data_IF_573217864708
#
_entry.id   IF_573217864708
#
_cell.length_a   1.000
_cell.length_b   1.000
_cell.length_c   1.000
_cell.angle_alpha   90.00
_cell.angle_beta   90.00
_cell.angle_gamma   90.00
#
_symmetry.space_group_name_H-M   'P 1'
#
loop_
_entity.id
_entity.type
_entity.pdbx_description
1 polymer ?
#
# COMPACT_ATOMS: atom_id res chain seq x y z
N UNK A 1 5.80 18.53 -5.35
CA UNK A 1 4.86 17.50 -4.42
C UNK A 1 3.90 17.48 -4.18
N UNK A 2 2.92 16.55 -4.21
CA UNK A 2 1.65 16.98 -3.97
C UNK A 2 1.20 17.81 -2.33
N UNK A 3 0.69 18.24 -1.78
CA UNK A 3 0.79 19.06 -0.49
C UNK A 3 0.17 17.78 0.87
N UNK A 4 -0.83 17.03 0.44
CA UNK A 4 -0.97 15.74 1.01
C UNK A 4 -0.03 15.01 1.47
N UNK A 5 0.69 14.52 0.56
CA UNK A 5 2.27 13.61 0.61
C UNK A 5 3.44 14.30 1.61
N UNK A 6 3.28 15.86 1.33
CA UNK A 6 4.24 16.08 2.77
C UNK A 6 3.66 16.02 3.81
N UNK A 7 2.33 16.46 4.10
CA UNK A 7 1.54 16.24 5.47
C UNK A 7 1.93 15.20 5.88
N UNK A 8 1.92 13.97 4.83
CA UNK A 8 1.95 12.56 5.30
C UNK A 8 3.27 12.36 5.84
N UNK A 9 4.62 12.25 5.02
CA UNK A 9 5.70 12.11 5.59
C UNK A 9 5.76 13.03 7.18
N UNK A 10 5.23 14.23 7.71
CA UNK A 10 5.27 15.41 8.40
C UNK A 10 4.60 14.37 9.88
N UNK A 11 3.43 13.51 9.46
CA UNK A 11 2.93 12.98 10.19
C UNK A 11 3.54 11.56 10.44
N UNK A 12 3.83 10.95 9.42
CA UNK A 12 5.16 9.86 9.89
C UNK A 12 6.23 10.01 10.81
N UNK A 13 7.23 11.43 11.06
CA UNK A 13 8.31 11.45 11.64
C UNK A 13 7.29 12.07 12.67
N UNK A 14 6.47 12.64 13.02
CA UNK A 14 5.53 13.04 14.47
C UNK A 14 5.06 11.96 15.05
N UNK A 15 4.65 11.21 14.39
CA UNK A 15 4.35 9.48 15.07
C UNK A 15 5.01 8.53 15.51
N UNK A 16 6.55 8.95 15.09
CA UNK A 16 7.91 8.23 15.17
C UNK A 16 7.92 6.97 14.47
N UNK A 17 6.49 6.75 12.78
CA UNK A 17 7.31 5.73 12.10
C UNK A 17 7.96 5.60 11.45
N UNK A 18 8.38 7.03 10.96
CA UNK A 18 9.58 7.21 10.15
C UNK A 18 10.92 7.70 11.24
N UNK A 19 11.65 7.48 11.02
CA UNK A 19 13.18 7.84 11.68
C UNK A 19 14.08 7.99 10.65
N UNK A 20 14.68 9.25 10.83
CA UNK A 20 15.87 9.83 10.28
C UNK A 20 17.55 9.60 10.91
N UNK A 21 18.74 8.73 10.20
CA UNK A 21 19.72 8.45 10.68
C UNK A 21 20.36 7.28 10.05
N UNK A 22 21.30 6.89 10.77
CA UNK A 22 22.17 5.53 10.31
C UNK A 22 21.65 4.43 10.65
N UNK A 23 20.96 3.91 9.94
CA UNK A 23 20.56 2.11 10.15
C UNK A 23 21.20 1.59 9.73
N UNK A 24 21.13 -0.25 10.41
CA UNK A 24 21.73 -1.56 9.55
C UNK A 24 20.13 -1.78 9.47
N UNK A 25 19.84 -2.58 8.03
CA UNK A 25 18.69 -3.19 7.87
C UNK A 25 18.84 -4.37 7.99
N UNK A 26 17.83 -5.64 7.96
CA UNK A 26 18.01 -6.85 8.03
C UNK A 26 18.71 -7.70 7.56
N UNK A 27 18.71 -7.51 6.16
CA UNK A 27 19.62 -7.17 4.74
C UNK A 27 21.40 -7.19 4.97
N UNK A 28 21.97 -6.62 6.01
CA UNK A 28 22.94 -5.82 6.25
C UNK A 28 23.16 -4.40 5.46
N UNK A 29 22.23 -3.80 4.95
CA UNK A 29 22.16 -3.15 4.17
C UNK A 29 22.40 -1.46 4.72
N UNK A 30 23.06 0.11 5.04
CA UNK A 30 23.33 0.55 5.28
C UNK A 30 21.69 1.31 5.14
N UNK A 31 21.23 2.10 5.78
CA UNK A 31 19.66 3.28 5.24
C UNK A 31 19.75 4.28 6.14
N UNK A 32 19.59 5.40 5.53
CA UNK A 32 19.80 6.94 6.01
C UNK A 32 18.54 7.23 6.43
N UNK A 33 17.43 6.25 6.78
CA UNK A 33 16.23 6.11 7.26
C UNK A 33 15.36 4.93 7.78
N UNK A 34 14.68 5.17 8.47
CA UNK A 34 14.07 3.55 9.03
C UNK A 34 12.17 3.74 9.19
N UNK A 35 11.68 2.85 8.89
CA UNK A 35 9.97 3.01 9.04
C UNK A 35 9.64 1.93 10.09
N UNK A 36 8.61 2.24 10.64
CA UNK A 36 8.18 1.00 11.56
C UNK A 36 6.70 1.46 11.45
N UNK A 37 5.85 1.06 10.77
CA UNK A 37 4.39 1.42 10.54
C UNK A 37 3.75 0.68 11.99
N UNK A 38 4.30 -0.11 12.65
CA UNK A 38 3.55 -0.83 13.61
C UNK A 38 3.58 0.06 14.74
N UNK A 39 4.63 0.98 14.41
CA UNK A 39 4.44 2.81 15.91
C UNK A 39 3.28 3.44 15.81
N UNK A 40 2.24 3.16 14.51
CA UNK A 40 0.74 3.83 14.81
C UNK A 40 0.06 2.55 15.75
N UNK A 41 0.01 3.29 16.66
CA UNK A 41 -0.83 2.41 17.93
C UNK A 41 -2.37 3.63 18.62
N UNK A 42 -2.37 4.65 18.36
CA UNK A 42 -3.07 5.56 18.80
C UNK A 42 -4.40 5.75 17.90
N UNK A 43 -5.80 6.20 18.29
CA UNK A 43 -7.02 6.06 17.47
C UNK A 43 -7.10 7.08 16.82
N UNK A 44 -5.70 8.71 16.84
CA UNK A 44 -5.87 9.93 16.31
C UNK A 44 -4.63 9.26 14.72
N UNK A 45 -3.46 8.38 15.32
CA UNK A 45 -2.66 7.82 14.44
C UNK A 45 -3.61 7.22 13.11
N UNK A 46 -4.28 5.91 13.85
CA UNK A 46 -4.76 5.15 12.67
C UNK A 46 -5.78 5.96 12.21
N UNK A 47 -6.85 7.29 12.44
CA UNK A 47 -7.90 7.45 11.93
C UNK A 47 -6.62 8.65 10.74
N UNK A 48 -5.95 9.12 11.04
CA UNK A 48 -5.24 9.90 10.33
C UNK A 48 -4.07 9.28 9.30
N UNK A 49 -4.10 8.23 9.47
CA UNK A 49 -3.56 7.00 8.29
C UNK A 49 -4.06 6.67 7.18
N UNK A 50 -5.44 6.34 8.04
CA UNK A 50 -6.85 5.90 7.45
C UNK A 50 -7.09 7.35 5.99
N UNK A 51 -6.92 8.35 6.77
CA UNK A 51 -7.58 9.56 6.18
C UNK A 51 -6.38 9.84 4.49
N UNK A 52 -4.95 9.51 5.01
CA UNK A 52 -4.40 9.98 4.02
C UNK A 52 -4.14 8.70 2.81
N UNK A 53 -4.41 7.33 2.86
CA UNK A 53 -4.76 6.33 2.30
C UNK A 53 -5.86 6.60 1.50
N UNK A 54 -6.97 6.91 1.84
CA UNK A 54 -8.45 7.55 1.41
C UNK A 54 -7.88 8.38 0.22
N UNK A 55 -7.21 9.81 0.73
CA UNK A 55 -6.93 11.14 -0.01
C UNK A 55 -6.22 10.35 -1.21
N UNK A 56 -4.97 9.64 -0.72
CA UNK A 56 -4.36 8.71 -2.10
C UNK A 56 -4.89 8.03 -2.91
N UNK A 57 -5.87 7.60 -2.70
CA UNK A 57 -6.85 6.39 -3.69
C UNK A 57 -7.90 7.16 -4.23
N UNK A 58 -8.63 8.24 -4.11
CA UNK A 58 -9.46 9.11 -4.37
C UNK A 58 -8.23 9.67 -5.98
N UNK A 59 -7.15 10.23 -5.37
CA UNK A 59 -6.98 10.86 -6.66
C UNK A 59 -5.96 10.39 -7.42
N UNK A 60 -5.92 9.17 -7.06
CA UNK A 60 -5.09 8.47 -8.07
C UNK A 60 -6.14 7.16 -9.18
N UNK A 61 -7.37 6.54 -8.13
CA UNK A 61 -8.03 5.49 -8.61
C UNK A 61 -9.28 6.21 -8.55
N UNK A 62 -9.88 7.16 -8.27
CA UNK A 62 -11.17 7.63 -8.31
C UNK A 62 -11.52 6.64 -7.05
N UNK A 63 -13.23 7.09 -7.38
CA UNK A 63 -14.09 6.15 -6.47
C UNK A 63 -14.90 4.78 -6.37
N UNK A 64 -14.48 4.35 -8.08
CA UNK A 64 -14.94 3.48 -8.61
C UNK A 64 -14.15 2.14 -8.58
N UNK A 65 -14.35 1.83 -7.28
CA UNK A 65 -13.90 0.28 -7.11
C UNK A 65 -15.25 -0.23 -5.49
N UNK A 66 -14.85 -1.28 -4.94
CA UNK A 66 -15.80 -2.01 -4.61
C UNK A 66 -14.97 -2.42 -3.09
N UNK A 67 -13.76 -2.82 -3.05
CA UNK A 67 -13.02 -3.38 -2.14
C UNK A 67 -11.87 -2.88 -1.64
N UNK A 68 -11.39 -2.66 -0.49
CA UNK A 68 -10.32 -2.17 0.05
C UNK A 68 -9.63 -3.47 0.12
N UNK A 69 -8.25 -3.82 -0.54
CA UNK A 69 -7.53 -5.30 -0.05
C UNK A 69 -6.17 -5.10 1.10
N UNK A 70 -6.39 -5.60 1.91
CA UNK A 70 -4.97 -5.24 2.84
C UNK A 70 -3.74 -6.54 3.50
N UNK A 71 -3.02 -7.13 2.66
CA UNK A 71 -2.58 -7.77 3.24
C UNK A 71 -2.11 -8.25 4.65
N UNK A 72 -1.96 -9.42 4.90
CA UNK A 72 -1.88 -9.93 6.54
C UNK A 72 -0.61 -9.62 6.69
N UNK A 73 0.27 -9.54 8.10
CA UNK A 73 -1.12 -8.84 9.51
C UNK A 73 -1.34 -7.06 9.32
N UNK A 74 -0.25 -6.27 8.87
CA UNK A 74 -0.48 -4.72 9.00
C UNK A 74 -1.58 -4.28 8.01
N UNK A 75 -1.64 -5.02 6.95
CA UNK A 75 -2.84 -4.35 5.82
C UNK A 75 -4.02 -4.98 6.41
N UNK A 76 -4.11 -5.76 7.89
CA UNK A 76 -5.57 -5.58 8.31
C UNK A 76 -6.19 -4.47 9.02
N UNK A 77 -4.95 -3.64 9.90
CA UNK A 77 -6.10 -2.85 10.29
C UNK A 77 -5.72 -1.66 9.30
N UNK A 78 -4.65 -1.39 8.20
CA UNK A 78 -4.81 -0.51 7.33
C UNK A 78 -5.85 -0.32 6.46
N UNK A 79 -6.51 -1.53 5.82
CA UNK A 79 -7.91 -1.76 5.35
C UNK A 79 -9.01 -1.28 5.96
N UNK A 80 -9.16 -1.05 7.24
CA UNK A 80 -10.21 -1.18 7.72
C UNK A 80 -10.10 0.35 8.11
N UNK A 81 -9.19 0.83 8.42
CA UNK A 81 -8.53 2.22 8.87
C UNK A 81 -9.38 3.19 7.59
N UNK A 82 -8.85 2.87 6.19
CA UNK A 82 -8.94 3.04 4.65
C UNK A 82 -10.54 3.09 4.49
N UNK A 83 -11.20 2.20 4.72
CA UNK A 83 -12.39 2.28 4.38
C UNK A 83 -13.39 2.82 5.70
N UNK A 84 -13.17 2.85 6.61
CA UNK A 84 -13.92 3.99 7.69
C UNK A 84 -13.68 5.56 7.05
N UNK A 85 -12.46 5.97 6.47
CA UNK A 85 -11.84 7.07 6.00
C UNK A 85 -12.64 7.16 4.58
N UNK A 86 -12.93 6.24 3.48
CA UNK A 86 -13.22 6.40 2.84
C UNK A 86 -15.09 7.18 2.76
N UNK A 87 -15.49 6.22 3.85
CA UNK A 87 -17.16 6.53 3.65
C UNK A 87 -16.77 8.14 4.64
N UNK A 88 -16.10 8.56 5.48
CA UNK A 88 -16.05 9.87 6.54
C UNK A 88 -15.63 10.47 5.32
N UNK A 89 -14.83 10.86 4.62
CA UNK A 89 -14.30 11.95 3.91
C UNK A 89 -15.57 11.86 2.18
N UNK A 90 -15.41 10.64 1.53
CA UNK A 90 -16.24 10.92 0.30
C UNK A 90 -17.45 10.22 0.09
N UNK A 91 -18.52 9.84 1.06
CA UNK A 91 -19.61 8.83 1.24
C UNK A 91 -19.38 7.79 0.86
N UNK A 92 -18.49 7.21 0.09
CA UNK A 92 -17.94 5.70 -0.24
C UNK A 92 -18.04 4.80 0.42
N UNK A 93 -19.16 3.98 0.21
CA UNK A 93 -19.16 2.55 0.85
C UNK A 93 -18.27 1.35 0.01
N UNK A 94 -17.65 0.97 0.99
CA UNK A 94 -16.38 -0.31 0.55
C UNK A 94 -16.57 -1.12 1.00
N UNK A 95 -16.30 -2.29 1.39
CA UNK A 95 -15.65 -3.83 1.75
C UNK A 95 -14.19 -4.00 2.18
N UNK A 96 -14.34 -4.31 3.28
CA UNK A 96 -12.44 -4.74 3.45
C UNK A 96 -12.20 -6.01 2.98
N UNK A 97 -11.88 -6.30 3.04
CA UNK A 97 -10.76 -7.72 2.58
C UNK A 97 -9.50 -7.69 3.35
N UNK A 98 -9.10 -9.32 3.53
CA UNK A 98 -7.93 -9.63 4.17
C UNK A 98 -7.57 -10.89 3.57
N UNK A 99 -5.87 -11.31 3.76
CA UNK A 99 -6.16 -12.89 3.63
C UNK A 99 -5.50 -12.79 5.04
N UNK A 100 -5.77 -14.45 5.13
CA UNK A 100 -5.21 -15.18 6.40
C UNK A 100 -4.18 -15.89 5.73
N UNK A 101 -3.01 -15.86 6.85
CA UNK A 101 -1.61 -16.62 6.64
C UNK A 101 -1.84 -18.27 7.31
N UNK A 102 -2.97 -18.35 8.12
CA UNK A 102 -3.22 -19.58 8.27
C UNK A 102 -4.51 -20.08 8.20
N UNK A 103 -4.66 -21.33 7.21
CA UNK A 103 -5.76 -21.78 6.66
C UNK A 103 -7.06 -21.67 8.03
N UNK A 104 -8.32 -21.08 7.76
CA UNK A 104 -8.98 -21.91 9.00
C UNK A 104 -9.78 -23.00 8.70
N UNK A 105 -9.92 -24.14 8.90
CA UNK A 105 -10.82 -25.41 8.21
C UNK A 105 -12.03 -25.86 9.14
N UNK A 106 -12.64 -24.51 10.11
CA UNK A 106 -13.89 -25.01 11.29
C UNK A 106 -14.39 -23.58 11.56
N UNK A 107 -15.62 -23.08 11.33
CA UNK A 107 -16.38 -22.11 12.06
C UNK A 107 -17.09 -22.01 10.78
N UNK A 108 -17.75 -20.42 10.86
CA UNK A 108 -18.23 -19.90 9.95
C UNK A 108 -17.72 -19.04 9.41
N UNK A 109 -16.36 -18.70 9.48
CA UNK A 109 -15.47 -17.95 8.57
C UNK A 109 -14.26 -18.98 7.88
N UNK A 110 -14.53 -20.32 7.96
CA UNK A 110 -13.70 -21.20 7.27
C UNK A 110 -13.32 -20.85 5.97
N UNK A 111 -11.80 -20.27 5.47
CA UNK A 111 -11.14 -20.46 4.29
C UNK A 111 -10.18 -19.32 4.61
N UNK A 112 -9.30 -18.90 3.31
CA UNK A 112 -8.44 -18.03 3.28
C UNK A 112 -8.36 -16.30 3.78
N UNK A 113 -9.77 -16.26 3.35
CA UNK A 113 -10.40 -14.43 3.48
C UNK A 113 -10.41 -14.10 5.35
N UNK A 114 -10.34 -12.84 5.33
CA UNK A 114 -10.74 -11.90 6.71
C UNK A 114 -11.50 -10.31 5.91
N UNK A 115 -12.83 -10.82 6.78
CA UNK A 115 -13.49 -9.24 6.44
C UNK A 115 -14.80 -9.79 5.83
N UNK A 116 -14.66 -9.21 4.34
CA UNK A 116 -15.67 -9.60 3.27
C UNK A 116 -15.28 -10.97 2.06
N UNK A 117 -16.08 -11.48 1.94
CA UNK A 117 -16.00 -12.53 0.88
C UNK A 117 -15.44 -11.67 -0.86
N UNK A 118 -15.02 -11.81 -1.45
CA UNK A 118 -14.98 -11.28 -2.87
C UNK A 118 -15.62 -12.23 -4.11
N UNK A 119 -16.03 -11.54 -4.88
CA UNK A 119 -17.34 -11.92 -5.75
C UNK A 119 -16.71 -11.64 -7.11
N UNK A 120 -17.34 -12.29 -7.98
CA UNK A 120 -16.47 -12.25 -9.87
C UNK A 120 -16.99 -10.81 -10.12
N UNK A 121 -16.14 -9.91 -10.53
CA UNK A 121 -16.22 -8.62 -11.01
C UNK A 121 -15.81 -7.43 -10.12
N UNK A 122 -15.67 -7.65 -8.66
CA UNK A 122 -15.13 -6.97 -7.85
C UNK A 122 -13.90 -6.02 -8.62
N UNK A 123 -13.85 -4.91 -8.04
CA UNK A 123 -12.65 -3.99 -8.33
C UNK A 123 -12.45 -3.78 -6.95
N UNK A 124 -10.78 -4.07 -6.83
CA UNK A 124 -10.39 -4.12 -6.12
C UNK A 124 -8.86 -3.24 -5.54
N UNK A 125 -9.02 -1.87 -5.04
CA UNK A 125 -7.61 -1.62 -4.59
C UNK A 125 -7.01 -2.03 -3.11
N UNK A 126 -5.62 -2.65 -3.36
CA UNK A 126 -4.80 -2.80 -2.34
C UNK A 126 -3.93 -1.81 -1.36
N UNK A 127 -3.91 -2.11 -0.44
CA UNK A 127 -3.21 -1.03 0.83
C UNK A 127 -2.51 -1.89 1.66
N UNK A 128 -0.84 -1.45 1.42
CA UNK A 128 0.39 -2.03 1.98
C UNK A 128 1.21 -0.94 2.67
N UNK A 129 1.81 -1.41 3.93
CA UNK A 129 2.54 -0.50 4.90
C UNK A 129 3.99 0.52 3.91
N UNK A 130 4.37 -0.76 3.93
CA UNK A 130 6.30 -0.78 2.98
C UNK A 130 6.42 -1.68 2.11
N UNK A 131 6.72 -1.40 0.88
CA UNK A 131 7.37 -2.29 -0.48
C UNK A 131 8.55 -1.96 -0.57
N UNK A 132 9.10 -3.83 -0.19
CA UNK A 132 10.63 -3.71 -0.25
C UNK A 132 11.28 -4.78 -1.04
N UNK A 133 10.85 -5.49 -2.15
CA UNK A 133 10.80 -6.54 -3.07
C UNK A 133 9.39 -6.79 -3.54
N UNK A 134 8.65 -6.49 -3.19
CA UNK A 134 7.40 -6.84 -3.40
C UNK A 134 6.61 -8.50 -3.15
N UNK A 135 7.27 -9.19 -2.42
CA UNK A 135 7.21 -10.58 -1.56
C UNK A 135 5.38 -10.08 -1.09
N UNK A 136 5.48 -9.21 -0.24
CA UNK A 136 3.83 -9.54 -0.20
C UNK A 136 2.94 -9.69 -0.96
N UNK A 137 2.90 -8.82 -1.96
CA UNK A 137 2.07 -8.78 -3.28
C UNK A 137 2.40 -10.25 -3.80
N UNK A 138 3.54 -10.69 -4.37
CA UNK A 138 3.41 -11.77 -4.71
C UNK A 138 3.09 -13.12 -4.46
N UNK A 139 3.57 -12.53 -2.61
CA UNK A 139 2.48 -14.27 -1.87
C UNK A 139 0.90 -13.79 -1.86
N UNK A 140 0.30 -12.84 -1.82
CA UNK A 140 -1.24 -12.09 -1.56
C UNK A 140 -1.59 -12.30 -2.40
N UNK A 141 -1.25 -11.70 -3.74
CA UNK A 141 -2.15 -11.57 -5.38
C UNK A 141 -2.51 -13.59 -5.68
N UNK A 142 -1.82 -14.46 -5.68
CA UNK A 142 -2.33 -15.87 -6.10
C UNK A 142 -3.96 -15.97 -5.18
N UNK A 143 -3.28 -15.60 -3.81
CA UNK A 143 -4.48 -15.92 -2.66
C UNK A 143 -6.08 -15.16 -3.36
N UNK A 144 -5.87 -13.56 -3.77
CA UNK A 144 -7.10 -12.60 -4.02
C UNK A 144 -7.48 -13.51 -5.39
N UNK A 145 -6.41 -13.77 -6.38
CA UNK A 145 -7.28 -14.07 -7.99
C UNK A 145 -7.50 -15.38 -7.80
N UNK A 146 -7.55 -16.18 -6.88
CA UNK A 146 -7.84 -17.51 -6.33
C UNK A 146 -8.77 -17.65 -5.55
N UNK A 147 -9.44 -16.65 -4.90
CA UNK A 147 -10.43 -16.33 -4.34
C UNK A 147 -12.15 -16.11 -5.46
N UNK A 148 -11.86 -15.40 -6.35
CA UNK A 148 -12.60 -14.76 -7.27
C UNK A 148 -11.92 -14.12 -8.29
N UNK A 149 -12.48 -14.09 -9.42
CA UNK A 149 -12.38 -13.15 -10.75
C UNK A 149 -12.38 -11.76 -10.35
N UNK A 150 -11.68 -10.89 -9.82
CA UNK A 150 -11.34 -9.91 -9.71
C UNK A 150 -10.52 -9.07 -10.68
N UNK A 151 -10.94 -7.70 -10.57
CA UNK A 151 -10.39 -6.61 -11.11
C UNK A 151 -9.44 -5.61 -9.93
N UNK A 152 -8.07 -5.90 -10.12
CA UNK A 152 -7.02 -5.09 -8.95
C UNK A 152 -6.69 -4.11 -9.62
N UNK A 153 -7.52 -2.94 -8.86
CA UNK A 153 -7.40 -1.64 -9.84
C UNK A 153 -5.67 -0.84 -9.67
N UNK A 154 -5.03 -1.36 -8.59
CA UNK A 154 -3.88 -0.89 -8.44
C UNK A 154 -3.54 -1.10 -6.32
N UNK A 155 -2.38 -0.61 -5.96
CA UNK A 155 -1.82 -0.90 -5.11
C UNK A 155 -1.17 1.02 -4.18
N UNK A 156 -1.80 1.05 -3.07
CA UNK A 156 -1.08 2.13 -2.04
C UNK A 156 -0.16 1.88 -1.12
N UNK A 157 1.22 2.47 -1.63
CA UNK A 157 2.04 2.01 -0.17
C UNK A 157 2.56 3.29 0.60
N UNK A 158 2.63 3.53 2.13
CA UNK A 158 3.18 4.45 2.38
C UNK A 158 4.78 4.53 1.74
N UNK A 159 5.36 3.79 2.02
CA UNK A 159 6.60 4.04 1.47
C UNK A 159 7.41 2.84 0.60
N UNK A 160 8.02 3.08 -0.48
CA UNK A 160 8.70 2.11 -1.49
C UNK A 160 10.54 2.50 -0.78
N UNK A 161 11.08 1.14 -0.39
CA UNK A 161 12.15 1.29 0.02
C UNK A 161 13.42 1.37 -1.00
N UNK A 162 12.69 1.22 -2.69
CA UNK A 162 13.37 1.83 -3.65
C UNK A 162 14.44 0.01 -3.63
N UNK A 163 14.64 -1.09 -2.90
CA UNK A 163 15.04 -1.90 -2.81
C UNK A 163 15.05 -2.95 -4.09
N UNK A 164 16.06 -3.43 -4.33
CA UNK A 164 16.10 -4.45 -5.53
C UNK A 164 15.95 -6.28 -5.25
N UNK A 165 14.81 -6.58 -5.22
CA UNK A 165 15.01 -7.97 -5.03
C UNK A 165 15.77 -9.17 -5.39
N UNK A 166 15.52 -10.45 -4.88
CA UNK A 166 16.08 -11.16 -5.46
C UNK A 166 15.76 -11.94 -6.80
N UNK A 167 16.62 -11.29 -7.59
CA UNK A 167 16.35 -11.83 -8.82
C UNK A 167 16.65 -10.73 -9.71
N UNK A 168 17.13 -8.99 -9.30
CA UNK A 168 17.48 -7.93 -9.30
C UNK A 168 16.56 -7.19 -10.22
N UNK A 169 14.91 -7.50 -10.04
CA UNK A 169 13.66 -6.58 -10.07
C UNK A 169 13.50 -5.95 -8.91
N UNK A 170 12.38 -4.84 -9.33
CA UNK A 170 12.74 -3.25 -8.14
C UNK A 170 11.46 -3.92 -8.03
N UNK A 171 10.58 -3.97 -6.99
CA UNK A 171 9.54 -3.78 -6.46
C UNK A 171 8.29 -3.51 -7.17
N UNK A 172 8.46 -2.28 -7.73
CA UNK A 172 7.72 -1.19 -8.93
C UNK A 172 7.61 -2.17 -9.85
N UNK A 173 8.73 -2.80 -10.17
CA UNK A 173 9.06 -3.23 -11.78
C UNK A 173 8.20 -4.52 -11.06
N UNK A 174 8.15 -5.23 -10.46
CA UNK A 174 7.46 -6.08 -10.03
C UNK A 174 5.64 -6.50 -10.21
N UNK A 175 5.77 -5.20 -9.03
CA UNK A 175 4.17 -5.14 -9.10
C UNK A 175 3.15 -4.99 -10.21
N UNK A 176 3.61 -3.87 -11.13
CA UNK A 176 3.37 -3.51 -12.32
C UNK A 176 3.49 -4.58 -13.25
N UNK A 177 4.49 -5.47 -13.41
CA UNK A 177 4.53 -6.98 -13.90
C UNK A 177 3.21 -8.08 -13.68
N UNK A 178 2.95 -7.80 -12.44
CA UNK A 178 1.75 -8.83 -11.86
C UNK A 178 0.46 -8.16 -11.95
N UNK A 179 0.26 -6.21 -12.20
CA UNK A 179 -0.91 -6.47 -11.93
C UNK A 179 -1.04 -5.77 -13.52
N UNK A 180 -0.26 -5.90 -15.10
CA UNK A 180 -0.91 -6.04 -16.46
C UNK A 180 0.08 -4.48 -16.60
N UNK A 181 0.21 -4.30 -18.02
CA UNK A 181 0.92 -3.39 -18.17
C UNK A 181 -0.10 -1.86 -18.09
N UNK A 182 0.77 -0.72 -17.56
CA UNK A 182 -0.12 0.35 -16.71
C UNK A 182 -0.57 1.01 -18.16
N UNK A 183 -0.27 0.69 -19.34
CA UNK A 183 -0.56 1.02 -20.36
C UNK A 183 -2.21 0.54 -21.20
N UNK A 184 -2.75 -0.24 -20.07
CA UNK A 184 -4.25 -0.34 -20.83
C UNK A 184 -5.44 1.03 -19.78
N UNK A 185 -4.45 1.17 -18.26
CA UNK A 185 -5.08 1.70 -17.57
C UNK A 185 -4.85 3.21 -17.58
N UNK A 186 -3.68 4.00 -18.22
CA UNK A 186 -3.31 5.28 -18.74
C UNK A 186 -4.77 5.54 -19.94
N UNK A 187 -5.64 4.95 -20.64
CA UNK A 187 -6.11 5.43 -21.71
C UNK A 187 -7.19 6.19 -21.31
N UNK A 188 -7.45 6.32 -20.06
CA UNK A 188 -8.97 6.86 -19.93
C UNK A 188 -8.81 8.43 -18.74
N UNK A 189 -7.34 8.43 -18.42
CA UNK A 189 -7.45 9.49 -17.66
C UNK A 189 -5.72 10.29 -17.54
N UNK A 190 -5.12 9.72 -18.39
CA UNK A 190 -2.97 10.30 -18.12
C UNK A 190 -2.71 10.27 -16.87
N UNK A 191 -2.78 9.47 -16.38
CA UNK A 191 -1.86 9.04 -14.55
C UNK A 191 -1.35 8.16 -14.60
N UNK A 192 0.13 7.83 -15.61
CA UNK A 192 0.68 6.72 -14.70
C UNK A 192 1.32 6.60 -13.73
N UNK A 193 1.97 5.71 -13.49
CA UNK A 193 2.67 5.70 -11.87
C UNK A 193 3.32 6.50 -11.62
N UNK A 194 3.41 7.83 -10.69
CA UNK A 194 3.89 8.83 -10.64
C UNK A 194 4.91 8.36 -9.29
N UNK A 195 5.98 7.86 -9.59
CA UNK A 195 6.84 8.01 -8.66
C UNK A 195 7.66 9.18 -8.60
N UNK A 196 7.79 9.93 -7.95
CA UNK A 196 7.88 11.41 -7.38
C UNK A 196 9.16 11.09 -5.93
N UNK A 197 10.12 10.50 -7.38
CA UNK A 197 11.30 10.70 -6.69
C UNK A 197 12.25 11.91 -7.34
N UNK A 198 12.75 12.83 -6.68
CA UNK A 198 13.44 13.43 -7.07
C UNK A 198 14.80 12.52 -6.92
N UNK A 199 15.34 12.44 -8.12
CA UNK A 199 16.86 12.10 -8.54
C UNK A 199 17.74 13.33 -7.85
N UNK A 200 18.37 13.34 -7.11
CA UNK A 200 19.14 14.03 -6.68
C UNK A 200 20.59 13.34 -6.45
N UNK A 201 21.84 14.16 -7.19
CA UNK A 201 22.88 13.55 -7.65
C UNK A 201 23.40 13.09 -6.49
N UNK A 202 24.44 11.33 -6.28
CA UNK A 202 24.35 10.74 -5.75
C UNK A 202 25.66 11.12 -4.33
N UNK A 203 25.34 12.48 -3.87
CA UNK A 203 26.43 13.12 -2.81
C UNK A 203 25.35 13.92 -1.81
N UNK A 204 23.83 14.49 -2.04
CA UNK A 204 23.20 14.89 -0.98
C UNK A 204 22.90 14.10 -0.06
N UNK A 205 23.09 13.50 1.36
CA UNK A 205 22.16 12.73 2.00
C UNK A 205 21.16 13.92 2.84
N UNK A 206 21.32 14.78 2.80
CA UNK A 206 20.63 15.58 3.49
C UNK A 206 18.85 16.15 3.16
N UNK A 207 18.73 15.79 1.74
CA UNK A 207 17.59 15.90 0.92
C UNK A 207 16.58 14.94 0.51
N UNK A 208 16.65 13.38 1.01
CA UNK A 208 15.98 12.45 0.56
C UNK A 208 15.01 12.44 1.80
N UNK A 209 13.74 13.02 1.03
CA UNK A 209 12.34 12.09 1.12
C UNK A 209 11.72 11.50 0.66
N UNK A 210 11.56 10.23 1.48
CA UNK A 210 10.88 8.98 0.55
C UNK A 210 9.57 9.39 0.18
N UNK A 211 9.14 8.98 -1.11
CA UNK A 211 8.06 9.38 -1.53
C UNK A 211 6.43 8.20 -1.36
N UNK A 212 5.42 8.37 -0.34
CA UNK A 212 4.33 7.84 -0.82
C UNK A 212 3.91 7.72 -2.26
N UNK A 213 4.38 6.02 -2.51
CA UNK A 213 4.04 5.83 -4.21
C UNK A 213 2.72 5.02 -3.93
N UNK A 214 2.35 4.94 -5.32
CA UNK A 214 1.04 4.87 -5.75
C UNK A 214 1.33 3.80 -7.04
N UNK A 215 0.85 2.37 -6.98
CA UNK A 215 1.29 1.46 -8.41
C UNK A 215 -0.40 1.16 -8.83
#
# INVERSE_FOLDING_TARGET
MEQYKQEFIEFMVESDVLKFGEFTLKSGRKSPFFMNAGAYVTGEQLKRLGEYYARAIHDNFGLDFDVVFGPAYKGIPLAVVTAIALHELYGKEVRYCSNRKEVKDHGADAGNLLGSDLHDGDRVVMVEDVTTSGKSIDETYPVLMGAAKVDVKGLIVSLNRMEVGKGGVKAEDFVAGLLGPLDEFVGQQGRGAVAVGAAGDDNDLHGYIPPMIVY
#
